data_IF_253386303552
#
_entry.id   IF_253386303552
#
_cell.length_a   1.000
_cell.length_b   1.000
_cell.length_c   1.000
_cell.angle_alpha   90.00
_cell.angle_beta   90.00
_cell.angle_gamma   90.00
#
_symmetry.space_group_name_H-M   'P 1'
#
loop_
_entity.id
_entity.type
_entity.pdbx_description
1 polymer ?
#
# COMPACT_ATOMS: atom_id res chain seq x y z
N UNK A 1 -12.82 -50.54 -9.58
CA UNK A 1 -13.16 -52.11 -8.89
C UNK A 1 -13.55 -51.76 -7.62
N UNK A 2 -14.54 -53.22 -7.46
CA UNK A 2 -15.16 -53.15 -6.10
C UNK A 2 -14.42 -53.64 -5.04
N UNK A 3 -14.26 -53.69 -3.66
CA UNK A 3 -13.26 -54.17 -2.87
C UNK A 3 -13.58 -55.43 -2.30
N UNK A 4 -14.72 -56.09 -2.99
CA UNK A 4 -14.80 -57.69 -2.86
C UNK A 4 -14.11 -58.72 -4.14
N UNK A 5 -13.95 -57.84 -5.19
CA UNK A 5 -12.98 -58.06 -6.54
C UNK A 5 -12.01 -57.95 -6.65
N UNK A 6 -11.65 -56.91 -5.44
CA UNK A 6 -9.83 -56.37 -5.57
C UNK A 6 -9.32 -57.15 -4.21
N UNK A 7 -9.90 -57.61 -3.45
CA UNK A 7 -9.42 -58.66 -2.13
C UNK A 7 -9.28 -60.30 -2.51
N UNK A 8 -10.24 -60.45 -3.69
CA UNK A 8 -10.28 -61.90 -4.12
C UNK A 8 -8.63 -61.80 -5.52
N UNK A 9 -8.62 -60.90 -6.02
CA UNK A 9 -7.65 -60.73 -6.70
C UNK A 9 -6.15 -60.80 -5.99
N UNK A 10 -6.33 -59.92 -5.14
CA UNK A 10 -5.42 -59.66 -4.36
C UNK A 10 -4.58 -61.02 -3.71
N UNK A 11 -5.59 -61.65 -2.95
CA UNK A 11 -5.39 -63.22 -2.33
C UNK A 11 -4.73 -64.15 -3.52
N UNK A 12 -5.62 -64.12 -4.64
CA UNK A 12 -4.71 -65.15 -5.65
C UNK A 12 -3.63 -64.43 -6.04
N UNK A 13 -3.10 -63.37 -6.24
CA UNK A 13 -2.00 -63.35 -6.92
C UNK A 13 -1.08 -63.30 -5.61
N UNK A 14 -1.07 -63.57 -4.48
CA UNK A 14 -0.39 -63.92 -3.56
C UNK A 14 -0.57 -65.77 -3.34
N UNK A 15 -1.34 -66.34 -4.14
CA UNK A 15 -1.21 -67.72 -4.26
C UNK A 15 -2.09 -68.20 -3.08
N UNK A 16 -2.78 -67.70 -2.57
CA UNK A 16 -3.52 -68.14 -0.91
C UNK A 16 -4.73 -68.87 -1.04
N UNK A 17 -5.20 -69.39 -0.39
CA UNK A 17 -6.47 -69.88 -0.18
C UNK A 17 -7.38 -69.31 0.95
N UNK A 18 -8.72 -68.75 0.60
CA UNK A 18 -9.15 -68.50 1.69
C UNK A 18 -9.03 -68.46 3.60
N UNK A 19 -8.45 -69.58 3.71
CA UNK A 19 -8.36 -70.40 4.82
C UNK A 19 -6.93 -69.41 5.19
N UNK A 20 -6.02 -69.79 4.19
CA UNK A 20 -4.93 -68.86 4.53
C UNK A 20 -4.58 -67.91 4.79
N UNK A 21 -5.70 -67.22 4.22
CA UNK A 21 -5.99 -65.60 4.51
C UNK A 21 -6.77 -64.91 5.64
N UNK A 22 -7.54 -66.15 5.93
CA UNK A 22 -8.56 -66.18 7.16
C UNK A 22 -7.35 -66.01 8.35
N UNK A 23 -6.22 -66.72 8.42
CA UNK A 23 -5.49 -67.45 8.92
C UNK A 23 -4.25 -66.19 9.48
N UNK A 24 -3.59 -65.55 8.33
CA UNK A 24 -2.93 -63.89 8.15
C UNK A 24 -3.58 -63.19 9.20
N UNK A 25 -5.04 -63.00 8.77
CA UNK A 25 -5.71 -61.77 9.20
C UNK A 25 -6.42 -61.94 10.56
N UNK A 26 -6.18 -63.35 10.88
CA UNK A 26 -6.69 -63.99 12.63
C UNK A 26 -8.25 -63.91 12.13
N UNK A 27 -8.88 -64.30 11.25
CA UNK A 27 -10.71 -64.86 10.44
C UNK A 27 -10.95 -65.56 10.20
N UNK A 28 -11.92 -66.71 10.51
CA UNK A 28 -12.09 -67.67 9.99
C UNK A 28 -12.42 -67.98 8.50
N UNK A 29 -12.31 -68.69 7.36
CA UNK A 29 -12.42 -69.14 6.18
C UNK A 29 -13.65 -68.26 5.81
N UNK A 30 -14.61 -68.76 6.68
CA UNK A 30 -16.13 -68.02 6.00
C UNK A 30 -16.51 -66.83 6.60
N UNK A 31 -15.46 -66.24 6.83
CA UNK A 31 -15.70 -64.70 6.96
C UNK A 31 -15.03 -64.27 5.57
N UNK A 32 -13.66 -64.87 5.31
CA UNK A 32 -13.31 -64.15 4.29
C UNK A 32 -14.23 -64.47 2.82
N UNK A 33 -14.79 -65.78 3.03
CA UNK A 33 -15.81 -65.98 1.89
C UNK A 33 -16.69 -64.86 1.66
N UNK A 34 -17.05 -64.65 2.52
CA UNK A 34 -18.59 -63.73 2.96
C UNK A 34 -17.95 -62.28 2.58
N UNK A 35 -16.36 -62.07 2.53
CA UNK A 35 -16.00 -60.29 2.30
C UNK A 35 -15.93 -60.73 0.47
N UNK A 36 -15.35 -61.41 -0.08
CA UNK A 36 -15.45 -62.05 -1.25
C UNK A 36 -16.89 -62.19 -2.48
N UNK A 37 -17.65 -62.62 -1.66
CA UNK A 37 -18.99 -62.49 -1.79
C UNK A 37 -19.52 -61.40 -2.36
N UNK A 38 -19.25 -60.63 -1.29
CA UNK A 38 -19.87 -59.37 -0.78
C UNK A 38 -21.04 -59.40 -0.04
N UNK A 39 -21.13 -60.54 0.73
CA UNK A 39 -22.64 -60.63 1.42
C UNK A 39 -21.86 -59.79 3.05
N UNK A 40 -20.92 -59.43 3.65
CA UNK A 40 -20.26 -58.84 4.57
C UNK A 40 -19.31 -57.99 4.72
N UNK A 41 -19.37 -56.74 5.23
CA UNK A 41 -18.11 -56.26 4.69
C UNK A 41 -16.99 -56.10 5.78
N UNK A 42 -15.84 -55.94 5.61
CA UNK A 42 -14.88 -55.98 7.12
C UNK A 42 -15.11 -54.76 8.07
N UNK A 43 -14.29 -54.45 8.95
CA UNK A 43 -14.66 -53.27 9.91
C UNK A 43 -13.58 -52.90 9.39
N UNK A 44 -13.47 -51.50 9.95
CA UNK A 44 -12.01 -50.63 9.68
C UNK A 44 -10.95 -51.01 10.23
N UNK A 45 -10.89 -51.64 11.15
CA UNK A 45 -9.53 -52.18 11.61
C UNK A 45 -9.23 -53.43 10.96
N UNK A 46 -10.25 -54.36 10.29
CA UNK A 46 -9.17 -55.18 8.92
C UNK A 46 -9.24 -54.49 7.70
N UNK A 47 -9.92 -53.88 7.36
CA UNK A 47 -9.61 -53.11 6.64
C UNK A 47 -8.15 -52.56 6.75
N UNK A 48 -7.29 -51.89 7.36
CA UNK A 48 -5.98 -51.64 7.78
C UNK A 48 -5.26 -52.64 7.96
N UNK A 49 -5.25 -53.96 8.59
CA UNK A 49 -4.38 -55.05 8.51
C UNK A 49 -4.39 -55.23 7.22
N UNK A 50 -5.56 -55.69 6.88
CA UNK A 50 -5.42 -56.20 5.17
C UNK A 50 -4.39 -54.76 4.38
N UNK A 51 -5.22 -54.02 4.47
CA UNK A 51 -3.97 -53.07 3.15
C UNK A 51 -2.78 -53.00 3.66
N UNK A 52 -2.65 -53.33 5.43
CA UNK A 52 -0.81 -53.56 5.33
C UNK A 52 -0.39 -54.43 5.02
N UNK A 53 -1.44 -55.86 4.98
CA UNK A 53 -0.78 -57.38 4.61
C UNK A 53 -0.45 -57.61 3.26
N UNK A 54 -1.35 -56.68 2.22
CA UNK A 54 -1.25 -56.38 0.84
C UNK A 54 -0.11 -55.16 0.18
N UNK A 55 0.47 -54.68 1.12
CA UNK A 55 1.07 -53.42 0.74
C UNK A 55 0.78 -52.21 0.29
N UNK A 56 -0.61 -52.05 0.31
CA UNK A 56 -1.26 -51.07 -0.53
C UNK A 56 -2.34 -50.12 0.74
N UNK A 57 -2.82 -48.83 0.34
CA UNK A 57 -3.84 -47.94 0.79
C UNK A 57 -4.84 -48.58 1.20
N UNK A 58 -5.70 -48.16 2.06
CA UNK A 58 -6.94 -48.89 2.13
C UNK A 58 -8.24 -48.13 1.08
N UNK A 59 -7.72 -47.26 0.87
CA UNK A 59 -8.38 -46.43 -0.46
C UNK A 59 -8.29 -47.38 -1.68
N UNK A 60 -7.06 -47.55 -2.20
CA UNK A 60 -6.84 -48.36 -2.89
C UNK A 60 -7.46 -49.85 -2.55
N UNK A 61 -7.50 -50.61 -1.82
CA UNK A 61 -8.00 -51.82 -1.16
C UNK A 61 -9.56 -51.67 -1.50
N UNK A 62 -10.43 -50.69 -0.92
CA UNK A 62 -11.76 -50.44 -1.43
C UNK A 62 -12.14 -49.95 -2.95
N UNK A 63 -11.29 -49.63 -3.45
CA UNK A 63 -11.05 -48.98 -4.93
C UNK A 63 -11.64 -47.92 -4.95
N UNK A 64 -11.49 -46.83 -4.03
CA UNK A 64 -11.48 -45.54 -4.10
C UNK A 64 -10.11 -44.84 -5.09
N UNK A 65 -10.79 -44.84 -6.55
CA UNK A 65 -9.60 -44.53 -7.13
C UNK A 65 -9.74 -42.79 -7.23
N UNK A 66 -8.18 -42.84 -6.99
CA UNK A 66 -8.04 -40.88 -6.06
C UNK A 66 -8.86 -40.22 -7.67
N UNK A 67 -9.72 -39.66 -7.40
CA UNK A 67 -10.59 -38.43 -8.27
C UNK A 67 -9.47 -37.63 -8.64
N UNK A 68 -8.72 -37.46 -9.41
CA UNK A 68 -7.52 -36.89 -10.33
C UNK A 68 -8.77 -36.01 -10.61
N UNK A 69 -9.59 -34.98 -10.04
CA UNK A 69 -9.60 -33.92 -10.23
C UNK A 69 -8.62 -32.74 -10.30
N UNK A 70 -8.33 -33.08 -11.68
CA UNK A 70 -7.15 -32.35 -12.19
C UNK A 70 -8.38 -30.63 -13.05
N UNK A 71 -9.70 -30.72 -11.81
CA UNK A 71 -10.06 -29.20 -11.98
C UNK A 71 -8.92 -28.42 -11.86
N UNK A 72 -8.23 -27.25 -12.45
CA UNK A 72 -7.51 -26.43 -12.16
C UNK A 72 -8.34 -25.81 -10.91
N UNK A 73 -8.16 -25.73 -9.61
CA UNK A 73 -8.10 -25.04 -8.45
C UNK A 73 -8.29 -23.65 -8.91
N UNK A 74 -9.07 -22.83 -9.94
CA UNK A 74 -9.14 -21.63 -9.78
C UNK A 74 -9.37 -20.32 -8.29
N UNK A 75 -8.18 -20.21 -7.76
CA UNK A 75 -7.90 -19.73 -6.59
C UNK A 75 -8.54 -18.19 -7.36
N UNK A 76 -10.07 -18.22 -7.17
CA UNK A 76 -10.43 -16.70 -7.44
C UNK A 76 -9.90 -16.18 -6.38
N UNK A 77 -8.71 -15.18 -6.78
CA UNK A 77 -8.08 -14.46 -6.21
C UNK A 77 -9.36 -12.74 -6.17
N UNK A 78 -9.82 -12.82 -5.03
CA UNK A 78 -11.05 -11.56 -4.88
C UNK A 78 -10.20 -10.48 -4.97
N UNK A 79 -9.63 -9.98 -5.48
CA UNK A 79 -8.66 -8.67 -5.77
C UNK A 79 -8.64 -8.45 -7.13
N UNK A 80 -9.17 -7.00 -7.60
CA UNK A 80 -8.88 -6.44 -8.73
C UNK A 80 -7.32 -5.85 -8.90
N UNK A 81 -6.38 -6.45 -9.44
CA UNK A 81 -4.81 -6.35 -9.68
C UNK A 81 -4.70 -6.05 -10.83
N UNK A 82 -3.99 -4.99 -11.08
CA UNK A 82 -4.15 -4.15 -12.36
C UNK A 82 -2.33 -3.72 -12.36
N UNK A 83 -1.65 -4.25 -13.65
CA UNK A 83 -0.12 -4.29 -13.47
C UNK A 83 0.04 -3.66 -15.46
N UNK A 84 0.46 -2.95 -15.42
CA UNK A 84 0.90 -2.62 -17.09
C UNK A 84 2.20 -1.99 -17.07
N UNK A 85 3.13 -2.13 -17.90
CA UNK A 85 4.70 -1.59 -17.62
C UNK A 85 4.61 -1.80 -19.87
N UNK A 86 4.92 -0.43 -19.90
CA UNK A 86 5.28 0.39 -21.22
C UNK A 86 6.69 -1.14 -21.89
N UNK A 87 6.74 -1.05 -22.98
CA UNK A 87 7.92 -1.87 -23.88
C UNK A 87 8.82 -0.71 -23.87
N UNK A 88 8.84 0.57 -24.26
CA UNK A 88 9.87 1.42 -24.31
C UNK A 88 10.50 1.28 -22.75
N UNK A 89 11.71 1.60 -22.47
CA UNK A 89 12.04 1.86 -21.26
C UNK A 89 13.03 3.34 -21.91
N UNK A 90 13.73 3.88 -20.49
CA UNK A 90 14.09 5.05 -19.94
C UNK A 90 14.89 5.06 -19.42
N UNK A 91 16.73 4.48 -19.32
CA UNK A 91 17.40 4.58 -18.11
C UNK A 91 16.95 2.94 -17.90
N UNK A 92 16.53 2.03 -18.10
CA UNK A 92 16.47 0.62 -17.71
C UNK A 92 15.20 0.98 -16.62
N UNK A 93 14.26 2.29 -16.64
CA UNK A 93 12.49 2.25 -16.28
C UNK A 93 12.16 2.04 -17.52
N UNK A 94 10.40 1.06 -17.07
CA UNK A 94 9.63 1.57 -18.14
C UNK A 94 9.42 3.23 -18.21
N UNK A 95 8.65 3.66 -19.43
CA UNK A 95 8.49 4.91 -19.34
C UNK A 95 7.08 4.81 -18.73
N UNK A 96 6.18 3.87 -18.98
CA UNK A 96 4.67 4.28 -17.84
C UNK A 96 4.75 2.48 -17.17
N UNK A 97 4.76 2.60 -15.78
CA UNK A 97 4.04 1.76 -15.05
C UNK A 97 3.10 2.10 -14.29
N UNK A 98 1.97 0.98 -14.13
CA UNK A 98 0.64 1.34 -13.92
C UNK A 98 0.82 -0.29 -12.79
N UNK A 99 0.60 0.15 -11.99
CA UNK A 99 0.54 -0.75 -10.57
C UNK A 99 -0.68 -0.44 -9.36
N UNK A 100 -1.94 -1.36 -9.63
CA UNK A 100 -2.82 -0.70 -9.06
C UNK A 100 -3.47 -2.36 -8.37
N UNK A 101 -4.21 -1.92 -7.07
CA UNK A 101 -4.91 -2.99 -6.67
C UNK A 101 -4.88 -3.27 -5.29
N UNK A 102 -5.52 -4.19 -4.88
CA UNK A 102 -5.60 -4.45 -3.20
C UNK A 102 -4.65 -4.34 -2.67
N UNK A 103 -3.75 -3.74 -1.04
CA UNK A 103 -2.66 -4.17 -0.77
C UNK A 103 -1.27 -3.01 -1.30
N UNK A 104 -0.58 -2.80 -0.67
CA UNK A 104 0.66 -2.07 -1.45
C UNK A 104 1.32 -2.95 -2.86
N UNK A 105 0.95 -2.34 -3.58
CA UNK A 105 1.31 -2.25 -4.68
C UNK A 105 2.58 -1.25 -5.65
N UNK A 106 3.68 -1.44 -5.87
CA UNK A 106 4.60 -0.63 -6.16
C UNK A 106 4.52 -0.37 -7.92
N UNK A 107 5.00 0.68 -8.00
CA UNK A 107 4.61 1.43 -9.58
C UNK A 107 6.72 1.84 -9.44
N UNK A 108 6.84 1.74 -10.35
CA UNK A 108 8.41 2.23 -10.84
C UNK A 108 8.44 2.10 -12.23
N UNK A 109 8.80 3.78 -12.78
CA UNK A 109 8.96 3.96 -14.29
C UNK A 109 8.80 5.55 -14.36
N UNK A 110 9.11 6.16 -15.48
CA UNK A 110 9.21 7.71 -15.93
C UNK A 110 7.94 8.26 -15.51
N UNK A 111 6.71 8.08 -15.62
CA UNK A 111 5.28 7.86 -15.51
C UNK A 111 5.07 6.72 -14.50
N UNK A 112 4.62 6.92 -13.44
CA UNK A 112 4.47 5.73 -12.47
C UNK A 112 3.40 6.00 -11.76
N UNK A 113 1.88 5.33 -11.94
CA UNK A 113 0.81 4.87 -10.99
C UNK A 113 0.38 4.16 -10.41
N UNK A 114 0.27 3.94 -9.04
CA UNK A 114 -0.17 2.91 -8.24
C UNK A 114 -0.46 3.57 -6.74
N UNK A 115 -0.68 2.39 -6.13
CA UNK A 115 -0.80 2.42 -4.58
C UNK A 115 0.41 3.44 -3.65
N UNK A 116 1.87 2.66 -4.56
CA UNK A 116 2.96 2.99 -4.05
C UNK A 116 3.65 3.54 -5.06
N UNK A 117 3.61 4.65 -5.56
CA UNK A 117 4.74 5.29 -7.19
C UNK A 117 6.09 5.83 -6.82
N UNK A 118 7.12 5.37 -7.44
CA UNK A 118 8.03 5.65 -7.87
C UNK A 118 8.45 6.32 -9.13
N UNK A 119 8.66 7.78 -9.45
CA UNK A 119 9.10 8.26 -11.00
C UNK A 119 9.44 9.48 -11.13
N UNK A 120 9.46 10.44 -12.53
CA UNK A 120 10.09 11.25 -12.47
C UNK A 120 8.36 11.86 -12.34
N UNK A 121 7.44 11.83 -12.73
CA UNK A 121 5.85 12.06 -12.91
C UNK A 121 5.66 10.60 -11.74
N UNK A 122 4.96 10.99 -10.61
CA UNK A 122 4.51 9.97 -9.53
C UNK A 122 3.18 10.47 -9.07
N UNK A 123 2.40 9.44 -9.62
CA UNK A 123 0.82 9.45 -9.07
C UNK A 123 0.17 8.08 -8.11
N UNK A 124 -0.16 8.44 -7.17
CA UNK A 124 -0.56 7.44 -6.18
C UNK A 124 -0.98 7.41 -4.26
N UNK A 125 -0.88 6.26 -4.08
CA UNK A 125 -1.63 6.90 -2.11
C UNK A 125 -0.18 7.30 -1.73
N UNK A 126 0.78 6.24 -1.63
CA UNK A 126 1.99 6.81 -1.66
C UNK A 126 3.03 7.32 -2.71
N UNK A 127 3.44 8.34 -3.01
CA UNK A 127 4.17 8.74 -3.87
C UNK A 127 5.63 9.25 -3.85
N UNK A 128 6.64 9.30 -4.79
CA UNK A 128 7.98 9.78 -4.92
C UNK A 128 8.81 10.11 -6.11
N UNK A 129 8.49 11.56 -6.75
CA UNK A 129 9.21 11.66 -7.38
C UNK A 129 9.71 12.92 -7.66
N UNK A 130 10.05 13.36 -9.11
CA UNK A 130 10.92 15.03 -9.22
C UNK A 130 8.87 15.69 -9.13
N UNK A 131 8.05 15.33 -9.87
CA UNK A 131 6.49 15.72 -9.69
C UNK A 131 5.70 14.88 -9.43
N UNK A 132 5.00 14.75 -7.94
CA UNK A 132 4.29 13.73 -7.10
C UNK A 132 3.01 14.47 -6.75
N UNK A 133 2.01 13.49 -6.95
CA UNK A 133 0.64 13.66 -6.18
C UNK A 133 0.09 12.67 -5.68
N UNK A 134 -0.69 12.79 -4.64
CA UNK A 134 -0.79 12.07 -3.90
C UNK A 134 -1.08 12.03 -2.46
N UNK A 135 -1.66 11.06 -1.75
CA UNK A 135 -2.07 11.20 -0.16
C UNK A 135 -0.96 11.45 0.64
N UNK A 136 0.55 10.88 0.71
CA UNK A 136 1.68 10.82 1.19
C UNK A 136 2.45 10.96 0.22
N UNK A 137 3.19 11.80 -0.30
CA UNK A 137 3.45 12.52 -1.52
C UNK A 137 5.00 13.54 -1.21
N UNK A 138 6.04 12.81 -1.96
CA UNK A 138 7.27 13.81 -1.92
C UNK A 138 8.49 13.68 -3.04
N UNK A 139 9.14 15.01 -3.22
CA UNK A 139 9.56 15.34 -4.42
C UNK A 139 10.73 16.63 -4.30
N UNK A 140 10.48 17.19 -5.36
CA UNK A 140 10.57 18.17 -5.89
C UNK A 140 9.74 19.31 -6.38
N UNK A 141 8.73 19.09 -6.63
CA UNK A 141 7.26 19.63 -6.77
C UNK A 141 6.43 18.39 -6.05
N UNK A 142 5.73 19.03 -5.01
CA UNK A 142 4.56 18.11 -4.49
C UNK A 142 3.02 17.82 -4.41
N UNK A 143 2.34 17.46 -4.63
CA UNK A 143 0.53 17.73 -4.16
C UNK A 143 0.37 16.57 -3.26
N UNK A 144 -0.34 17.35 -2.46
CA UNK A 144 -0.72 15.66 -1.14
C UNK A 144 -1.57 15.95 -0.14
N UNK A 145 -1.91 15.42 0.84
CA UNK A 145 -2.76 15.40 1.79
C UNK A 145 -1.55 15.34 2.63
N UNK A 146 -0.68 14.88 3.02
CA UNK A 146 0.71 15.02 3.64
C UNK A 146 1.75 15.44 2.56
N UNK A 147 2.11 16.60 2.13
CA UNK A 147 3.32 16.74 1.29
C UNK A 147 4.51 16.97 1.67
N UNK A 148 5.79 16.36 1.31
CA UNK A 148 7.10 17.02 1.70
C UNK A 148 7.77 16.85 0.06
N UNK A 149 7.97 18.46 -0.11
CA UNK A 149 8.74 19.15 -1.26
C UNK A 149 9.89 19.75 -1.21
N UNK A 150 10.62 19.70 -2.13
CA UNK A 150 12.50 20.61 -2.21
C UNK A 150 11.65 21.93 -2.52
N UNK A 151 11.03 22.09 -3.69
CA UNK A 151 10.84 23.64 -4.34
C UNK A 151 9.17 23.71 -4.07
N UNK A 152 8.20 22.99 -4.25
CA UNK A 152 6.66 23.81 -3.89
C UNK A 152 6.16 22.19 -3.22
N UNK A 153 5.53 22.44 -2.23
CA UNK A 153 5.21 21.45 -1.53
C UNK A 153 3.66 22.13 -1.29
N UNK A 154 2.47 21.47 -1.90
CA UNK A 154 1.25 21.70 -1.89
C UNK A 154 0.22 20.79 -1.17
N UNK A 155 -0.57 21.03 0.17
CA UNK A 155 -1.05 20.25 0.87
C UNK A 155 -1.78 19.97 2.49
N UNK A 156 -2.49 19.74 2.70
CA UNK A 156 -3.47 19.79 4.14
C UNK A 156 -1.91 19.98 4.75
N UNK A 157 -1.03 19.19 5.28
CA UNK A 157 0.05 19.30 5.54
C UNK A 157 1.43 19.48 5.09
N UNK A 158 1.94 20.84 4.54
CA UNK A 158 3.17 21.03 3.58
C UNK A 158 4.09 20.99 4.21
N UNK A 159 5.63 20.40 4.01
CA UNK A 159 6.90 20.98 4.02
C UNK A 159 7.52 20.67 3.10
N UNK A 160 8.07 22.34 2.73
CA UNK A 160 9.23 22.64 1.77
C UNK A 160 9.43 24.02 1.90
N UNK A 161 10.07 24.38 0.53
CA UNK A 161 10.67 25.75 0.43
C UNK A 161 9.56 26.73 0.49
N UNK A 162 8.67 26.36 -0.73
CA UNK A 162 7.85 27.07 -0.79
C UNK A 162 7.09 26.20 -0.04
N UNK A 163 5.66 26.11 0.90
CA UNK A 163 4.73 25.26 1.42
C UNK A 163 3.57 26.12 1.13
N UNK A 164 2.75 25.19 0.88
CA UNK A 164 0.94 26.02 0.40
C UNK A 164 0.29 24.92 1.33
N UNK A 165 -0.36 25.44 2.26
CA UNK A 165 -1.77 24.37 2.54
C UNK A 165 -2.42 24.85 4.27
N UNK A 166 -2.72 23.84 5.28
CA UNK A 166 -3.28 24.08 6.17
C UNK A 166 -2.71 24.56 7.12
N UNK A 167 -1.24 23.55 7.19
CA UNK A 167 -0.09 23.29 8.20
C UNK A 167 0.90 23.63 6.97
N UNK A 168 1.78 24.80 7.15
CA UNK A 168 2.95 24.64 6.33
C UNK A 168 3.67 24.84 6.87
N UNK A 169 4.84 24.43 6.71
CA UNK A 169 6.26 24.73 7.17
C UNK A 169 7.14 25.19 6.22
N UNK A 170 7.42 26.08 6.07
CA UNK A 170 8.72 26.26 4.96
C UNK A 170 9.56 27.46 5.21
N UNK A 171 10.33 28.01 3.88
CA UNK A 171 11.18 28.79 3.87
C UNK A 171 10.23 30.28 3.35
N UNK A 172 9.59 30.16 2.32
CA UNK A 172 7.87 30.70 2.31
C UNK A 172 6.89 29.87 2.69
N UNK A 173 6.18 30.21 3.81
CA UNK A 173 4.99 29.26 4.38
C UNK A 173 3.68 30.08 3.99
N UNK A 174 2.60 29.57 3.18
CA UNK A 174 1.37 30.12 2.94
C UNK A 174 0.29 29.26 4.27
N UNK A 175 -0.53 29.67 4.71
CA UNK A 175 -1.79 28.77 5.28
C UNK A 175 -2.86 29.16 6.26
N UNK A 176 -3.27 28.41 6.73
CA UNK A 176 -3.94 28.29 8.41
C UNK A 176 -3.47 28.59 9.56
N UNK A 177 -2.39 27.71 9.30
CA UNK A 177 -1.18 27.61 10.30
C UNK A 177 0.00 27.38 9.67
N UNK A 178 1.10 28.99 9.45
CA UNK A 178 2.07 28.85 8.50
C UNK A 178 2.91 29.72 9.11
N UNK A 179 4.46 28.33 9.14
CA UNK A 179 5.41 28.76 10.03
C UNK A 179 7.00 28.35 8.81
N UNK A 180 7.62 29.97 9.33
CA UNK A 180 8.52 29.88 7.94
C UNK A 180 9.77 30.73 8.53
N UNK A 181 10.28 31.61 7.24
CA UNK A 181 10.88 32.82 7.65
C UNK A 181 10.10 34.05 6.96
N UNK A 182 9.61 33.33 6.22
CA UNK A 182 8.25 34.51 5.71
C UNK A 182 6.62 33.65 5.53
N UNK A 183 6.04 33.91 6.35
CA UNK A 183 4.83 33.23 6.59
C UNK A 183 3.45 34.18 6.33
N UNK A 184 2.94 33.48 5.83
CA UNK A 184 1.43 34.37 5.38
C UNK A 184 0.30 33.71 5.66
N UNK A 185 -0.55 33.98 6.18
CA UNK A 185 -1.54 33.57 7.23
C UNK A 185 -2.86 33.79 8.19
N UNK A 186 -3.81 32.37 8.74
CA UNK A 186 -4.65 32.54 10.13
C UNK A 186 -3.87 33.08 11.14
N UNK A 187 -2.97 32.04 11.03
CA UNK A 187 -1.85 32.02 12.10
C UNK A 187 -0.66 32.04 11.56
N UNK A 188 -0.07 32.91 11.46
CA UNK A 188 1.53 33.11 11.36
C UNK A 188 2.60 33.55 12.40
N UNK A 189 3.59 32.04 12.05
CA UNK A 189 5.16 32.78 12.83
C UNK A 189 6.43 32.46 12.17
N UNK A 190 6.93 33.74 11.56
CA UNK A 190 8.14 33.49 11.17
C UNK A 190 9.38 34.22 11.83
N UNK A 191 10.22 33.95 11.22
CA UNK A 191 12.10 34.43 12.04
C UNK A 191 12.29 35.65 11.19
N UNK A 192 11.46 36.21 10.07
CA UNK A 192 11.50 37.64 9.21
C UNK A 192 9.72 38.44 9.47
N UNK A 193 8.85 37.79 8.21
CA UNK A 193 8.23 38.68 8.25
C UNK A 193 6.76 37.61 8.60
N UNK A 194 6.08 38.05 9.12
CA UNK A 194 4.74 37.25 9.25
C UNK A 194 3.66 38.11 8.89
N UNK A 195 2.40 37.31 8.21
CA UNK A 195 1.43 38.23 7.92
C UNK A 195 0.14 37.51 8.15
N UNK A 196 -0.61 37.97 9.06
CA UNK A 196 -2.08 37.19 9.23
C UNK A 196 -3.09 37.86 9.95
N UNK A 197 -4.15 36.89 10.52
CA UNK A 197 -4.69 37.13 11.64
C UNK A 197 -4.20 37.24 13.29
N UNK A 198 -3.25 35.97 13.08
CA UNK A 198 -2.70 36.53 14.12
C UNK A 198 -1.41 35.95 13.89
N UNK A 199 -0.29 37.00 13.99
CA UNK A 199 1.06 37.08 13.63
C UNK A 199 2.32 37.35 14.25
N UNK A 200 3.29 36.62 14.14
CA UNK A 200 4.78 37.12 15.09
C UNK A 200 5.96 36.33 14.56
N UNK A 201 6.81 37.60 14.15
CA UNK A 201 8.30 37.88 13.73
C UNK A 201 8.74 38.95 14.05
N UNK A 202 9.70 39.28 13.50
CA UNK A 202 10.37 40.27 13.53
C UNK A 202 9.54 41.71 12.58
N UNK A 203 9.01 41.15 11.96
CA UNK A 203 7.94 42.32 11.00
C UNK A 203 6.74 41.29 11.42
N UNK A 204 5.56 41.72 11.95
CA UNK A 204 4.61 41.09 12.25
C UNK A 204 3.38 42.45 11.77
N UNK A 205 2.49 41.52 10.83
CA UNK A 205 1.27 42.79 9.90
C UNK A 205 0.11 41.69 10.54
N UNK A 206 -0.79 42.48 10.55
CA UNK A 206 -1.85 41.56 11.15
C UNK A 206 -3.09 42.52 11.90
N UNK A 207 -3.82 41.53 12.51
CA UNK A 207 -4.63 41.93 13.30
C UNK A 207 -4.58 41.84 14.77
N UNK A 208 -3.77 40.87 15.41
CA UNK A 208 -3.10 40.64 16.44
C UNK A 208 -1.67 40.49 15.96
N UNK A 209 -0.67 41.25 16.30
CA UNK A 209 0.81 41.56 15.83
C UNK A 209 1.50 41.04 16.92
N UNK A 210 2.44 40.54 16.77
CA UNK A 210 4.36 40.71 18.17
C UNK A 210 4.97 40.59 17.54
N UNK A 211 5.54 41.56 17.75
CA UNK A 211 7.23 41.99 16.80
C UNK A 211 8.07 42.66 17.18
N UNK A 212 8.94 42.97 16.95
CA UNK A 212 10.02 44.15 17.12
C UNK A 212 9.12 45.08 15.98
N UNK A 213 8.92 45.24 15.10
CA UNK A 213 8.24 46.09 14.11
C UNK A 213 6.82 45.62 13.94
N UNK A 214 5.59 45.85 14.50
CA UNK A 214 4.47 45.53 14.59
C UNK A 214 3.65 46.33 13.40
N UNK A 215 2.70 45.84 12.82
CA UNK A 215 1.71 46.75 11.95
C UNK A 215 0.25 46.45 11.59
N UNK A 216 -0.47 46.73 13.39
CA UNK A 216 -1.64 46.56 13.16
C UNK A 216 -2.13 47.48 11.89
N UNK A 217 -3.08 46.24 11.26
CA UNK A 217 -4.13 46.61 10.32
C UNK A 217 -5.47 47.63 10.57
N UNK A 218 -6.02 47.27 11.74
CA UNK A 218 -7.17 48.56 12.25
C UNK A 218 -6.86 49.86 12.50
N UNK A 219 -5.07 50.27 12.09
CA UNK A 219 -4.60 51.50 12.18
C UNK A 219 -4.86 52.30 10.88
N UNK A 220 -4.84 51.41 9.95
CA UNK A 220 -4.61 52.02 8.70
C UNK A 220 -3.35 52.24 7.82
N UNK A 221 -2.60 51.12 8.24
CA UNK A 221 -1.46 50.95 8.10
C UNK A 221 -0.85 51.27 6.44
N UNK A 222 -0.01 52.32 5.49
CA UNK A 222 0.55 52.28 4.78
C UNK A 222 1.05 51.46 3.66
N UNK A 223 0.66 50.66 2.40
CA UNK A 223 1.32 50.20 1.83
C UNK A 223 2.98 49.98 1.91
N UNK A 224 3.38 51.60 1.59
CA UNK A 224 4.76 52.19 1.21
C UNK A 224 5.69 51.51 2.72
N UNK A 225 4.88 52.10 4.21
CA UNK A 225 5.84 51.79 5.51
C UNK A 225 6.26 50.40 5.11
N UNK A 226 4.95 49.30 5.13
CA UNK A 226 5.64 48.73 4.94
C UNK A 226 6.53 47.54 4.22
N UNK A 227 6.46 48.33 2.99
CA UNK A 227 7.51 47.51 2.23
C UNK A 227 9.07 48.32 2.19
N UNK A 228 8.92 49.36 2.98
CA UNK A 228 10.32 49.94 3.53
C UNK A 228 10.65 49.77 4.61
N UNK A 229 10.07 49.07 5.99
CA UNK A 229 10.29 48.50 6.59
C UNK A 229 10.75 46.87 6.63
N UNK A 230 10.66 46.77 5.49
CA UNK A 230 10.87 44.93 4.90
C UNK A 230 12.21 45.45 4.38
N UNK A 231 12.34 46.55 3.00
CA UNK A 231 13.67 47.02 3.11
C UNK A 231 14.80 47.17 3.65
N UNK A 232 14.48 47.58 4.86
CA UNK A 232 15.27 48.01 5.72
C UNK A 232 15.83 47.22 6.68
N UNK A 233 15.35 46.63 7.28
CA UNK A 233 15.26 45.33 8.30
C UNK A 233 16.27 43.82 7.17
N UNK A 234 15.34 43.89 5.77
CA UNK A 234 15.59 42.81 5.01
C UNK A 234 16.14 43.35 3.88
N UNK A 235 17.38 43.82 3.70
CA UNK A 235 17.47 44.12 2.09
C UNK A 235 17.78 43.00 0.95
N UNK A 236 17.58 41.56 1.61
CA UNK A 236 17.79 40.78 0.58
C UNK A 236 16.06 40.17 0.22
N UNK A 237 15.37 40.76 0.73
CA UNK A 237 14.19 40.46 0.60
C UNK A 237 13.82 40.21 -0.87
N UNK A 238 13.00 39.13 -1.32
CA UNK A 238 12.91 39.23 -3.07
C UNK A 238 11.85 40.23 -3.48
N UNK A 239 11.58 40.86 -4.61
CA UNK A 239 10.59 42.02 -4.81
C UNK A 239 8.83 41.76 -4.75
N UNK A 240 9.27 39.81 -5.48
CA UNK A 240 7.97 39.86 -5.27
C UNK A 240 7.41 39.60 -3.82
N UNK A 241 7.54 39.50 -2.75
CA UNK A 241 7.76 38.80 -1.12
C UNK A 241 7.44 40.06 -1.43
N UNK A 242 8.04 41.41 -0.92
CA UNK A 242 7.63 42.85 -0.41
C UNK A 242 6.93 43.36 -1.58
N UNK A 243 6.29 42.95 -2.46
CA UNK A 243 4.99 43.56 -2.86
C UNK A 243 4.30 42.91 -2.00
N UNK A 244 4.11 41.63 -2.15
CA UNK A 244 3.03 40.82 -1.62
C UNK A 244 2.80 41.24 -0.21
N UNK A 245 3.59 41.23 0.56
CA UNK A 245 3.25 41.93 2.27
C UNK A 245 2.71 43.20 1.99
N UNK A 246 3.49 43.98 0.98
CA UNK A 246 2.67 45.62 0.80
C UNK A 246 1.12 45.72 0.61
N UNK A 247 0.79 44.73 0.17
CA UNK A 247 -0.84 44.84 -0.47
C UNK A 247 -1.50 44.61 0.66
N UNK A 248 -0.85 43.88 1.99
CA UNK A 248 -2.02 43.80 2.47
C UNK A 248 -1.98 45.24 3.72
N UNK A 249 -1.28 46.30 3.43
CA UNK A 249 -1.30 48.13 3.58
C UNK A 249 -2.52 48.69 2.66
N UNK A 250 -3.19 49.78 3.53
CA UNK A 250 -3.99 50.32 2.74
C UNK A 250 -3.47 51.82 1.83
#
# INVERSE_FOLDING_TARGET
MEFREQLMELRKQRGWSQEQLGAKIGVTRQTVSKWETGDTTPELAKLIELSSLFEISVDQLIGIEERKDTAPVYIHETGWNYEYKSKTTFWGLPLVHINVGRGLRRAKGVIAVGNCSVGIISTGGLSAGIISIGGLSGGIVSIGGLSIALLLSVGGVSIGTIALGGLAVGYFAAGGLALGVYSLGGCAAASRVAAGGAARGVIAIGDQVRGTVAFPLKNGVSSVEIRQAILDKFPGTWKWLVRLYGTLGR
#
